data_IF_617728290544
#
_entry.id   IF_617728290544
#
_cell.length_a   1.000
_cell.length_b   1.000
_cell.length_c   1.000
_cell.angle_alpha   90.00
_cell.angle_beta   90.00
_cell.angle_gamma   90.00
#
_symmetry.space_group_name_H-M   'P 1'
#
loop_
_entity.id
_entity.type
_entity.pdbx_description
1 polymer ?
#
# COMPACT_ATOMS: atom_id res chain seq x y z
N UNK A 1 -1.76 14.63 15.38
CA UNK A 1 -2.10 14.74 16.57
C UNK A 1 -3.44 15.80 17.28
N UNK A 2 -2.71 16.83 17.20
CA UNK A 2 -3.61 18.30 17.45
C UNK A 2 -4.81 18.41 16.87
N UNK A 3 -4.64 18.16 15.52
CA UNK A 3 -5.96 18.24 14.49
C UNK A 3 -7.35 16.81 14.51
N UNK A 4 -6.85 15.70 15.63
CA UNK A 4 -7.55 14.39 15.19
C UNK A 4 -7.73 13.53 14.44
N UNK A 5 -7.25 14.29 13.29
CA UNK A 5 -7.16 13.27 11.51
C UNK A 5 -5.83 12.34 11.90
N UNK A 6 -5.86 10.67 11.59
CA UNK A 6 -5.02 9.63 11.42
C UNK A 6 -3.98 10.23 10.81
N UNK A 7 -2.90 9.31 10.76
CA UNK A 7 -1.78 9.81 9.85
C UNK A 7 -1.45 8.80 9.43
N UNK A 8 -0.75 8.80 8.72
CA UNK A 8 -0.34 7.64 7.58
C UNK A 8 0.86 7.56 7.15
N UNK A 9 1.92 7.93 8.20
CA UNK A 9 3.43 8.07 7.58
C UNK A 9 4.32 7.10 6.77
N UNK A 10 5.15 7.78 5.95
CA UNK A 10 5.78 7.08 5.23
C UNK A 10 6.71 6.17 5.56
N UNK A 11 7.41 5.16 5.21
CA UNK A 11 9.01 4.60 5.81
C UNK A 11 9.02 3.78 4.71
N UNK A 12 10.94 3.53 4.52
CA UNK A 12 11.66 2.39 4.01
C UNK A 12 12.16 1.88 4.30
N UNK A 13 12.34 2.22 5.54
CA UNK A 13 13.67 1.57 6.54
C UNK A 13 12.93 0.94 8.09
N UNK A 14 13.61 -0.36 8.75
CA UNK A 14 13.18 -0.82 10.44
C UNK A 14 13.27 0.33 10.89
N UNK A 15 14.29 1.29 10.94
CA UNK A 15 14.43 2.44 11.97
C UNK A 15 13.38 3.21 11.89
N UNK A 16 12.68 3.60 10.81
CA UNK A 16 11.45 4.41 10.39
C UNK A 16 10.63 4.03 10.68
N UNK A 17 10.40 2.40 10.75
CA UNK A 17 9.48 1.83 11.19
C UNK A 17 9.38 1.74 13.05
N UNK A 18 10.20 1.67 13.30
CA UNK A 18 10.83 1.65 14.79
C UNK A 18 9.60 2.86 15.65
N UNK A 19 10.43 4.50 14.72
CA UNK A 19 10.42 5.69 15.17
C UNK A 19 8.82 5.74 15.27
N UNK A 20 8.24 5.49 14.17
CA UNK A 20 6.53 5.32 13.65
C UNK A 20 5.72 4.42 15.28
N UNK A 21 6.61 3.03 15.50
CA UNK A 21 5.57 2.72 16.80
C UNK A 21 6.61 3.29 18.01
N UNK A 22 6.99 3.42 18.17
CA UNK A 22 7.22 4.67 19.46
C UNK A 22 6.32 5.57 19.74
N UNK A 23 5.99 6.68 18.64
CA UNK A 23 4.73 7.16 18.41
C UNK A 23 3.61 6.89 18.60
N UNK A 24 3.66 5.38 18.54
CA UNK A 24 1.82 4.85 18.70
C UNK A 24 1.28 4.48 17.71
N UNK A 25 2.39 4.62 16.19
CA UNK A 25 1.49 4.28 14.46
C UNK A 25 1.53 2.68 14.06
N UNK A 26 0.71 2.33 14.15
CA UNK A 26 0.43 0.89 13.60
C UNK A 26 0.58 0.55 12.44
N UNK A 27 -0.57 1.76 11.57
CA UNK A 27 -0.48 1.68 9.90
C UNK A 27 0.36 2.44 9.30
N UNK A 28 1.09 1.77 8.31
CA UNK A 28 2.64 2.84 7.52
C UNK A 28 2.31 2.71 6.02
N UNK A 29 3.19 3.49 5.38
CA UNK A 29 2.88 3.63 3.70
C UNK A 29 4.37 3.02 3.54
N UNK A 30 4.45 1.93 2.99
CA UNK A 30 5.92 1.37 2.54
C UNK A 30 6.11 1.97 1.45
N UNK A 31 7.31 2.95 1.47
CA UNK A 31 7.36 3.77 0.04
C UNK A 31 8.61 4.12 0.08
N UNK A 32 9.00 4.28 -1.40
CA UNK A 32 8.84 3.55 -2.38
C UNK A 32 8.95 2.12 -2.34
N UNK A 33 7.52 1.37 -2.90
CA UNK A 33 7.26 -0.10 -2.31
C UNK A 33 8.01 -1.30 -2.80
N UNK A 34 8.53 -0.77 -4.46
CA UNK A 34 9.35 -1.80 -5.56
C UNK A 34 10.65 -1.32 -5.50
N UNK A 35 11.17 -0.28 -5.30
CA UNK A 35 12.54 0.29 -4.91
C UNK A 35 12.88 0.09 -3.75
N UNK A 36 12.47 -0.18 -3.04
CA UNK A 36 12.90 -0.59 -1.36
C UNK A 36 12.79 -2.07 -0.84
N UNK A 37 12.66 -2.72 -2.02
CA UNK A 37 12.65 -4.44 -1.70
C UNK A 37 11.48 -5.30 -1.97
N UNK A 38 10.12 -4.27 -1.96
CA UNK A 38 8.96 -4.96 -2.21
C UNK A 38 8.32 -5.73 -1.28
N UNK A 39 7.87 -6.91 -1.95
CA UNK A 39 7.28 -8.33 -1.68
C UNK A 39 8.53 -8.75 -0.27
N UNK A 40 9.51 -8.90 -0.95
CA UNK A 40 11.10 -9.20 0.32
C UNK A 40 10.86 -8.89 1.38
N UNK A 41 11.09 -7.45 1.05
CA UNK A 41 11.42 -6.88 2.32
C UNK A 41 9.56 -6.90 3.26
N UNK A 42 8.84 -6.36 2.73
CA UNK A 42 7.39 -6.40 3.85
C UNK A 42 7.66 -8.12 4.17
N UNK A 43 7.93 -9.28 3.81
CA UNK A 43 8.37 -10.39 4.19
C UNK A 43 9.19 -10.66 5.27
N UNK A 44 10.24 -9.98 5.32
CA UNK A 44 11.51 -9.84 6.26
C UNK A 44 11.05 -9.13 7.65
N UNK A 45 10.04 -7.79 7.27
CA UNK A 45 9.42 -6.94 8.56
C UNK A 45 8.35 -7.50 9.01
N UNK A 46 7.73 -9.18 8.77
CA UNK A 46 6.51 -9.69 9.25
C UNK A 46 7.30 -10.25 10.42
N UNK A 47 8.75 -10.66 10.94
CA UNK A 47 8.77 -10.89 12.21
C UNK A 47 9.14 -10.32 13.39
N UNK A 48 10.15 -8.89 13.06
CA UNK A 48 10.15 -8.04 14.16
C UNK A 48 9.43 -7.06 14.08
N UNK A 49 7.98 -6.73 13.07
CA UNK A 49 7.41 -5.81 13.16
C UNK A 49 6.01 -6.52 12.78
N UNK A 50 5.11 -7.57 14.14
CA UNK A 50 4.33 -8.39 14.31
C UNK A 50 3.26 -7.48 14.00
N UNK A 51 2.74 -6.31 15.05
CA UNK A 51 2.00 -5.85 15.04
C UNK A 51 1.57 -4.41 14.02
N UNK A 52 2.68 -4.30 13.05
CA UNK A 52 2.39 -3.22 12.13
C UNK A 52 1.83 -3.57 11.20
N UNK A 53 1.03 -2.95 10.06
CA UNK A 53 0.84 -3.24 8.86
C UNK A 53 0.77 -2.11 8.04
N UNK A 54 1.11 -1.86 6.76
CA UNK A 54 1.43 -1.68 5.71
C UNK A 54 0.58 -1.26 4.49
N UNK A 55 0.79 -0.09 4.05
CA UNK A 55 0.21 0.30 2.50
C UNK A 55 1.23 0.29 2.17
N UNK A 56 1.45 -0.55 1.21
CA UNK A 56 3.02 -0.75 -0.22
C UNK A 56 2.43 0.62 -1.72
N UNK A 57 2.60 1.61 -1.63
CA UNK A 57 2.89 2.01 -2.33
C UNK A 57 4.13 2.46 -3.47
N UNK A 58 3.84 3.11 -4.64
CA UNK A 58 5.09 3.08 -5.40
C UNK A 58 5.73 1.84 -6.47
N UNK A 59 5.77 1.88 -7.44
CA UNK A 59 5.65 0.48 -8.65
C UNK A 59 4.61 -0.41 -8.44
N UNK A 60 3.74 0.06 -7.36
CA UNK A 60 1.98 -1.07 -7.54
C UNK A 60 1.95 -0.81 -9.07
N UNK A 61 1.42 -2.15 -9.44
CA UNK A 61 0.64 -2.36 -10.93
C UNK A 61 -0.26 -3.55 -10.47
N UNK A 62 -0.85 -3.67 -11.16
CA UNK A 62 -2.33 -4.81 -11.58
C UNK A 62 -1.83 -5.99 -11.58
N UNK A 63 -0.56 -6.20 -11.81
CA UNK A 63 0.24 -7.42 -12.34
C UNK A 63 0.88 -7.68 -10.67
N UNK A 64 1.36 -7.01 -9.99
CA UNK A 64 2.04 -7.31 -8.29
C UNK A 64 1.43 -7.16 -6.83
N UNK A 65 0.00 -6.48 -7.74
CA UNK A 65 -0.58 -5.76 -6.57
C UNK A 65 -1.62 -7.34 -5.74
N UNK A 66 -1.57 -8.36 -6.38
CA UNK A 66 -2.47 -9.37 -5.56
C UNK A 66 -1.05 -10.17 -4.82
N UNK A 67 0.09 -9.80 -5.36
CA UNK A 67 1.27 -10.54 -4.52
C UNK A 67 1.88 -9.89 -3.02
N UNK A 68 1.40 -8.83 -3.16
CA UNK A 68 1.69 -7.68 -2.39
C UNK A 68 0.29 -8.25 -0.95
N UNK A 69 -0.90 -7.94 -1.58
CA UNK A 69 -1.73 -8.05 -0.77
C UNK A 69 -2.05 -9.65 0.16
N UNK A 70 -1.46 -10.72 -0.69
CA UNK A 70 -1.31 -11.84 -0.01
C UNK A 70 -0.09 -11.78 1.08
N UNK A 71 0.25 -10.71 1.73
CA UNK A 71 1.24 -10.25 2.69
C UNK A 71 -0.13 -10.12 4.05
N UNK A 72 0.47 -10.90 5.06
CA UNK A 72 -0.74 -11.09 6.45
C UNK A 72 -0.43 -9.55 7.11
N UNK A 73 0.72 -8.74 7.04
CA UNK A 73 0.93 -7.44 6.77
C UNK A 73 0.76 -6.22 6.01
N UNK A 74 0.19 -6.28 5.16
CA UNK A 74 -0.49 -5.83 4.07
C UNK A 74 -2.06 -5.41 3.95
N UNK A 75 -2.48 -4.15 4.35
CA UNK A 75 -3.78 -4.00 4.34
C UNK A 75 -4.78 -3.79 3.45
N UNK A 76 -4.12 -2.59 2.56
CA UNK A 76 -3.85 -1.96 0.97
C UNK A 76 -3.00 -2.08 0.02
N UNK A 77 -3.11 -1.87 -1.10
CA UNK A 77 -2.06 -0.98 -1.82
C UNK A 77 -2.34 0.70 -2.42
N UNK A 78 -1.44 1.21 -2.67
CA UNK A 78 -1.55 2.89 -3.48
C UNK A 78 -0.91 2.60 -4.39
N UNK A 79 -1.99 2.85 -5.73
CA UNK A 79 -1.15 3.51 -7.22
C UNK A 79 -2.20 3.58 -8.38
N UNK A 80 -0.96 4.55 -8.72
CA UNK A 80 -2.00 5.23 -9.94
C UNK A 80 -2.67 4.71 -11.16
N UNK A 81 -1.90 3.55 -11.10
CA UNK A 81 -2.66 2.62 -12.10
C UNK A 81 -4.06 2.39 -12.65
N UNK A 82 -4.79 2.83 -11.87
CA UNK A 82 -6.16 2.99 -11.87
C UNK A 82 -7.10 4.30 -12.45
N UNK A 83 -6.32 5.26 -11.90
CA UNK A 83 -6.50 6.66 -12.51
C UNK A 83 -5.54 6.69 -13.66
N UNK A 84 -5.73 6.51 -14.66
CA UNK A 84 -4.54 6.76 -16.11
C UNK A 84 -4.39 8.50 -16.23
N UNK A 85 -3.59 9.24 -16.26
CA UNK A 85 -3.23 10.52 -16.12
C UNK A 85 -4.45 11.00 -18.01
N UNK A 86 -3.93 10.32 -19.06
CA UNK A 86 -4.51 10.51 -20.23
C UNK A 86 -6.65 10.09 -19.57
N UNK A 87 -6.43 8.75 -19.12
CA UNK A 87 -8.07 8.92 -18.78
C UNK A 87 -8.71 10.02 -17.73
N UNK A 88 -7.82 10.40 -17.13
CA UNK A 88 -8.70 11.48 -16.54
C UNK A 88 -8.41 12.83 -16.92
N UNK A 89 -7.97 13.21 -17.97
CA UNK A 89 -7.92 14.63 -18.85
C UNK A 89 -9.02 14.09 -19.91
N UNK A 90 -9.02 13.23 -20.23
CA UNK A 90 -10.49 12.76 -21.23
C UNK A 90 -11.60 12.81 -20.61
N UNK A 91 -11.70 13.13 -19.36
CA UNK A 91 -12.97 12.38 -18.47
C UNK A 91 -13.67 11.13 -18.95
N UNK A 92 -12.95 9.73 -19.12
CA UNK A 92 -12.80 8.62 -19.39
C UNK A 92 -13.38 7.66 -18.31
N UNK A 93 -14.59 8.21 -17.65
CA UNK A 93 -14.94 7.56 -16.24
C UNK A 93 -15.19 5.96 -16.71
N UNK A 94 -15.70 5.61 -17.96
CA UNK A 94 -16.11 4.13 -18.13
C UNK A 94 -14.70 3.00 -17.88
N UNK A 95 -13.80 3.52 -18.60
CA UNK A 95 -11.83 3.47 -18.11
C UNK A 95 -11.98 3.24 -16.76
N UNK A 96 -11.72 4.57 -15.82
CA UNK A 96 -11.68 4.34 -14.61
C UNK A 96 -12.26 3.25 -13.72
N UNK A 97 -13.67 3.02 -14.14
CA UNK A 97 -14.53 2.50 -13.43
C UNK A 97 -14.40 1.15 -13.82
N UNK A 98 -13.98 0.06 -14.79
CA UNK A 98 -13.36 -0.62 -15.20
C UNK A 98 -12.22 -0.95 -14.68
N UNK A 99 -11.13 0.08 -14.20
CA UNK A 99 -9.68 -0.28 -13.70
C UNK A 99 -10.34 -0.67 -12.03
N UNK A 100 -10.90 0.10 -11.68
CA UNK A 100 -11.61 -0.06 -10.07
C UNK A 100 -11.94 -1.35 -9.96
N UNK A 101 -12.96 -1.71 -11.01
CA UNK A 101 -13.98 -3.66 -10.45
C UNK A 101 -12.49 -4.28 -10.83
N UNK A 102 -11.69 -4.14 -11.64
CA UNK A 102 -10.55 -4.80 -11.87
C UNK A 102 -9.75 -4.75 -10.43
N UNK A 103 -9.37 -3.72 -10.23
CA UNK A 103 -8.45 -3.60 -8.97
C UNK A 103 -9.10 -4.25 -7.37
N UNK A 104 -10.51 -4.35 -7.31
CA UNK A 104 -11.04 -4.11 -6.54
C UNK A 104 -11.44 -6.72 -6.78
N UNK A 105 -10.67 -7.01 -7.44
CA UNK A 105 -10.37 -8.33 -7.57
C UNK A 105 -9.19 -8.70 -7.38
N UNK A 106 -8.07 -7.90 -7.05
CA UNK A 106 -6.84 -8.52 -6.69
C UNK A 106 -6.41 -8.85 -5.70
N UNK A 107 -7.51 -8.57 -4.49
CA UNK A 107 -6.88 -9.27 -3.32
C UNK A 107 -7.61 -10.56 -2.85
N UNK A 108 -7.10 -11.17 -1.94
CA UNK A 108 -7.81 -12.30 -1.74
C UNK A 108 -9.12 -11.90 -1.17
N UNK A 109 -10.04 -13.17 -1.60
CA UNK A 109 -11.54 -12.50 -1.81
C UNK A 109 -11.74 -12.49 -0.26
N UNK A 110 -12.65 -11.62 0.32
CA UNK A 110 -13.04 -11.35 1.71
C UNK A 110 -14.18 -12.50 1.96
N UNK A 111 -14.13 -13.90 3.04
CA UNK A 111 -14.85 -15.06 3.27
C UNK A 111 -15.60 -13.71 4.47
#
# INVERSE_FOLDING_TARGET
RDLRLPLLPGVATGSEVMMCQEDGLSELKFFPAMQAGGVAMLKAWGGPFTDIRFCPTGGVTAANAGQLLALSNVVCVGGSWLVPADALAQGDWARITKLANEACKLGPSVG
#
